data_IF_155161820025
#
_entry.id   IF_155161820025
#
_cell.length_a   1.000
_cell.length_b   1.000
_cell.length_c   1.000
_cell.angle_alpha   90.00
_cell.angle_beta   90.00
_cell.angle_gamma   90.00
#
_symmetry.space_group_name_H-M   'P 1'
#
loop_
_entity.id
_entity.type
_entity.pdbx_description
1 polymer ?
#
# COMPACT_ATOMS: atom_id res chain seq x y z
N UNK A 1 9.49 25.38 5.47
CA UNK A 1 8.16 26.00 4.92
C UNK A 1 8.40 25.79 3.29
N UNK A 2 7.27 25.03 2.56
CA UNK A 2 7.16 24.71 1.33
C UNK A 2 6.53 25.88 0.44
N UNK A 3 6.43 27.20 0.70
CA UNK A 3 6.15 28.03 0.21
C UNK A 3 6.31 28.61 -1.16
N UNK A 4 5.25 29.34 -1.90
CA UNK A 4 5.60 29.44 -3.35
C UNK A 4 6.24 28.56 -4.21
N UNK A 5 5.81 27.43 -4.29
CA UNK A 5 6.39 25.69 -5.27
C UNK A 5 5.80 25.67 -6.40
N UNK A 6 4.95 26.65 -7.26
CA UNK A 6 3.56 26.75 -7.99
C UNK A 6 3.99 25.31 -9.13
N UNK A 7 5.23 25.36 -9.20
CA UNK A 7 5.75 24.13 -10.72
C UNK A 7 5.53 22.80 -9.57
N UNK A 8 5.44 22.43 -8.87
CA UNK A 8 5.96 21.64 -7.81
C UNK A 8 4.63 20.45 -8.19
N UNK A 9 5.03 19.38 -9.20
CA UNK A 9 3.67 18.36 -9.05
C UNK A 9 4.67 17.07 -8.61
N UNK A 10 5.39 16.81 -7.99
CA UNK A 10 5.68 15.47 -7.59
C UNK A 10 7.07 15.54 -6.05
N UNK A 11 6.52 15.29 -5.12
CA UNK A 11 6.81 15.75 -3.80
C UNK A 11 7.01 14.16 -3.27
N UNK A 12 8.77 14.17 -2.74
CA UNK A 12 8.95 13.02 -2.21
C UNK A 12 10.16 13.11 -0.65
N UNK A 13 9.38 12.74 -0.01
CA UNK A 13 9.80 13.17 1.76
C UNK A 13 10.04 11.77 2.37
N UNK A 14 11.26 12.41 2.99
CA UNK A 14 11.11 11.38 3.94
C UNK A 14 12.01 11.62 5.18
N UNK A 15 11.22 11.91 6.39
CA UNK A 15 11.50 12.50 7.47
C UNK A 15 10.99 11.53 8.91
N UNK A 16 11.74 11.88 9.88
CA UNK A 16 11.12 11.09 10.92
C UNK A 16 10.60 12.35 11.71
N UNK A 17 9.08 11.59 12.24
CA UNK A 17 8.14 12.91 12.79
C UNK A 17 9.02 13.35 13.56
N UNK A 18 9.19 14.30 13.59
CA UNK A 18 8.97 15.89 14.80
C UNK A 18 7.68 15.83 15.37
N UNK A 19 7.85 15.96 16.50
CA UNK A 19 6.40 16.14 17.79
C UNK A 19 6.53 17.89 17.21
N UNK A 20 5.44 18.52 17.11
CA UNK A 20 5.10 19.90 17.64
C UNK A 20 4.99 20.33 15.91
N UNK A 21 5.38 20.16 14.85
CA UNK A 21 5.52 20.70 13.74
C UNK A 21 5.02 20.29 12.48
N UNK A 22 3.42 19.95 12.05
CA UNK A 22 3.04 19.30 10.76
C UNK A 22 3.71 19.91 9.54
N UNK A 23 3.81 18.97 8.84
CA UNK A 23 4.50 18.94 7.26
C UNK A 23 3.10 19.91 6.41
N UNK A 24 3.29 21.16 6.41
CA UNK A 24 2.08 21.71 5.35
C UNK A 24 2.39 21.73 3.86
N UNK A 25 1.52 20.76 2.98
CA UNK A 25 1.23 20.73 1.85
C UNK A 25 0.20 21.55 1.11
N UNK A 26 -0.82 21.90 1.95
CA UNK A 26 -2.16 22.55 1.27
C UNK A 26 -1.90 23.80 0.40
N UNK A 27 -0.69 23.95 0.30
CA UNK A 27 -0.53 25.21 -0.87
C UNK A 27 -0.07 25.02 -1.80
N UNK A 28 0.60 23.18 -2.41
CA UNK A 28 0.93 22.21 -3.64
C UNK A 28 -0.61 22.34 -4.45
N UNK A 29 -0.48 23.41 -5.00
CA UNK A 29 -2.00 23.26 -5.56
C UNK A 29 -1.63 22.34 -7.18
N UNK A 30 -0.47 22.14 -7.54
CA UNK A 30 -0.09 21.52 -8.58
C UNK A 30 0.48 20.16 -8.74
N UNK A 31 0.25 19.38 -7.28
CA UNK A 31 1.13 18.38 -6.68
C UNK A 31 0.01 17.52 -7.21
N UNK A 32 1.02 16.28 -8.25
CA UNK A 32 0.38 15.58 -8.47
C UNK A 32 0.89 14.02 -7.75
N UNK A 33 1.84 13.88 -7.27
CA UNK A 33 2.07 13.03 -6.66
C UNK A 33 3.04 12.77 -5.01
N UNK A 34 2.46 12.74 -3.99
CA UNK A 34 3.18 12.90 -2.86
C UNK A 34 3.21 11.04 -2.08
N UNK A 35 4.41 11.35 -1.73
CA UNK A 35 5.10 10.17 -1.09
C UNK A 35 5.39 10.50 0.14
N UNK A 36 5.41 9.87 1.13
CA UNK A 36 5.90 9.88 2.27
C UNK A 36 5.51 10.87 3.80
N UNK A 37 4.38 11.10 3.21
CA UNK A 37 3.56 11.66 4.28
C UNK A 37 3.00 10.76 5.80
N UNK A 38 3.16 11.13 6.42
CA UNK A 38 2.64 10.60 8.34
C UNK A 38 0.94 10.92 7.76
N UNK A 39 -0.23 9.87 8.05
CA UNK A 39 -1.13 10.16 7.84
C UNK A 39 -1.94 11.21 9.33
N UNK A 40 -1.51 11.62 10.16
CA UNK A 40 -1.40 11.97 11.20
C UNK A 40 -0.90 13.46 10.88
N UNK A 41 0.12 13.98 9.57
CA UNK A 41 0.21 15.40 9.17
C UNK A 41 -0.55 15.22 8.05
N UNK A 42 -0.99 14.18 7.34
CA UNK A 42 -2.00 14.34 5.82
C UNK A 42 -3.19 15.40 6.75
N UNK A 43 -3.82 14.91 8.01
CA UNK A 43 -5.07 15.11 8.57
C UNK A 43 -4.99 16.21 8.89
N UNK A 44 -4.16 17.16 9.10
CA UNK A 44 -3.77 18.28 9.36
C UNK A 44 -3.74 19.45 8.31
N UNK A 45 -3.98 18.68 6.74
CA UNK A 45 -3.71 19.79 5.64
C UNK A 45 -4.93 19.36 5.66
N UNK A 46 -5.68 21.28 4.45
CA UNK A 46 -6.47 20.52 4.02
C UNK A 46 -6.53 20.28 2.45
N UNK A 47 -6.66 18.94 2.58
CA UNK A 47 -6.46 18.46 1.39
C UNK A 47 -7.26 18.83 -0.18
N UNK A 48 -8.37 19.35 0.38
CA UNK A 48 -9.24 19.77 -0.87
C UNK A 48 -8.48 20.33 -1.64
N UNK A 49 -7.12 21.30 -1.42
CA UNK A 49 -6.49 22.24 -1.96
C UNK A 49 -5.29 21.44 -3.04
N UNK A 50 -5.59 20.40 -2.96
CA UNK A 50 -4.55 19.54 -3.96
C UNK A 50 -5.56 18.39 -5.02
N UNK A 51 -6.23 19.33 -5.91
CA UNK A 51 -7.17 18.89 -7.24
C UNK A 51 -6.42 18.27 -8.03
N UNK A 52 -5.25 17.85 -8.01
CA UNK A 52 -4.55 17.43 -9.09
C UNK A 52 -3.96 15.74 -8.38
N UNK A 53 -3.97 15.89 -7.50
CA UNK A 53 -3.31 14.68 -6.60
C UNK A 53 -4.12 13.34 -6.72
N UNK A 54 -3.16 12.44 -7.72
CA UNK A 54 -3.80 11.26 -8.28
C UNK A 54 -2.82 9.75 -7.81
N UNK A 55 -1.65 10.45 -6.91
CA UNK A 55 -1.13 9.28 -6.46
C UNK A 55 -0.28 9.83 -5.58
N UNK A 56 -0.88 9.06 -3.94
CA UNK A 56 -0.50 9.35 -2.94
C UNK A 56 0.38 8.16 -2.12
N UNK A 57 1.29 7.76 -1.44
CA UNK A 57 2.23 7.39 -0.74
C UNK A 57 2.19 7.82 0.69
N UNK A 58 1.51 6.87 1.82
CA UNK A 58 1.49 7.54 3.06
C UNK A 58 1.17 6.40 3.63
N UNK A 59 2.41 6.82 4.94
CA UNK A 59 2.32 6.29 6.40
C UNK A 59 1.73 6.01 7.29
N UNK A 60 1.07 4.92 7.68
CA UNK A 60 0.17 4.78 9.01
C UNK A 60 0.96 4.26 10.47
N UNK A 61 0.41 4.76 11.38
CA UNK A 61 0.40 4.51 12.66
C UNK A 61 -0.25 3.06 13.25
N UNK A 62 0.08 2.70 13.98
CA UNK A 62 -0.47 1.16 14.79
C UNK A 62 -1.96 1.87 15.65
N UNK A 63 -1.87 2.89 16.03
CA UNK A 63 -2.77 3.90 16.60
C UNK A 63 -3.81 4.23 15.21
N UNK A 64 -4.28 3.83 13.89
CA UNK A 64 -4.82 4.30 12.96
C UNK A 64 -6.01 4.15 13.14
N UNK A 65 -7.14 4.86 13.42
CA UNK A 65 -8.58 4.49 13.42
C UNK A 65 -9.18 4.70 11.28
N UNK A 66 -9.11 3.58 11.47
CA UNK A 66 -9.59 3.34 10.00
C UNK A 66 -10.83 3.95 9.32
N UNK A 67 -11.83 4.33 10.32
CA UNK A 67 -13.23 5.07 9.37
C UNK A 67 -12.84 6.42 9.14
N UNK A 68 -12.16 7.38 9.93
CA UNK A 68 -11.26 8.02 9.75
C UNK A 68 -10.61 8.25 8.71
N UNK A 69 -9.53 7.38 8.25
CA UNK A 69 -8.34 7.36 7.43
C UNK A 69 -9.19 6.66 5.83
N UNK A 70 -10.62 6.20 6.18
CA UNK A 70 -10.82 5.23 4.72
C UNK A 70 -12.09 6.66 4.40
N UNK A 71 -12.73 7.58 5.04
CA UNK A 71 -13.42 8.53 5.10
C UNK A 71 -12.71 9.76 4.20
N UNK A 72 -11.33 10.21 5.12
CA UNK A 72 -10.08 10.82 4.45
C UNK A 72 -9.64 10.37 3.32
N UNK A 73 -9.49 9.90 2.44
CA UNK A 73 -8.90 8.94 0.84
C UNK A 73 -10.29 8.81 0.51
N UNK A 74 -11.12 8.66 0.99
CA UNK A 74 -13.35 8.75 -0.04
C UNK A 74 -13.31 10.25 -0.57
N UNK A 75 -12.74 11.13 0.08
CA UNK A 75 -13.15 12.42 -0.21
C UNK A 75 -11.90 13.34 -1.11
N UNK A 76 -10.90 11.99 -1.93
CA UNK A 76 -10.05 12.61 -3.08
C UNK A 76 -11.09 11.56 -4.43
N UNK A 77 -11.53 12.32 -5.05
CA UNK A 77 -12.09 11.97 -6.14
C UNK A 77 -10.97 11.78 -7.41
N UNK A 78 -9.86 12.53 -7.04
CA UNK A 78 -9.03 12.58 -8.10
C UNK A 78 -7.74 11.09 -7.79
N UNK A 79 -7.72 10.66 -6.80
CA UNK A 79 -6.75 9.89 -6.56
C UNK A 79 -7.15 8.20 -7.29
N UNK A 80 -6.12 8.09 -7.68
CA UNK A 80 -6.26 6.48 -8.68
C UNK A 80 -5.24 5.89 -8.15
N UNK A 81 -4.23 6.21 -7.55
CA UNK A 81 -2.95 5.31 -7.04
C UNK A 81 -3.05 5.61 -5.40
N UNK A 82 -2.86 4.66 -4.54
CA UNK A 82 -2.72 4.29 -3.07
C UNK A 82 -1.49 3.47 -2.80
N UNK A 83 -0.79 4.00 -2.31
CA UNK A 83 0.27 2.99 -1.81
C UNK A 83 0.37 3.28 0.22
N UNK A 84 -0.01 2.47 0.88
CA UNK A 84 -0.32 2.21 2.07
C UNK A 84 0.97 1.68 2.65
N UNK A 85 1.97 2.54 3.47
CA UNK A 85 2.92 1.66 4.18
C UNK A 85 2.95 1.55 5.33
N UNK A 86 2.79 0.49 6.51
CA UNK A 86 2.79 0.73 7.71
C UNK A 86 4.10 0.56 8.40
N UNK A 87 4.48 1.57 9.08
CA UNK A 87 6.27 1.56 9.21
C UNK A 87 6.51 0.83 10.87
N UNK A 88 7.54 -0.07 10.81
CA UNK A 88 7.54 -0.55 12.42
C UNK A 88 9.33 0.32 12.73
N UNK A 89 9.33 0.87 14.00
CA UNK A 89 9.91 2.10 14.56
C UNK A 89 11.52 1.78 13.81
N UNK A 90 11.99 0.49 13.52
CA UNK A 90 13.49 -0.28 13.27
C UNK A 90 13.82 0.43 11.62
N UNK A 91 12.76 -0.21 10.64
CA UNK A 91 12.58 0.07 9.34
C UNK A 91 13.24 1.39 8.62
N UNK A 92 14.91 0.99 8.69
CA UNK A 92 15.46 2.26 8.13
C UNK A 92 15.69 1.88 6.36
N UNK A 93 14.34 1.34 5.60
CA UNK A 93 14.26 0.64 4.64
C UNK A 93 14.14 1.46 3.18
N UNK A 94 15.21 2.13 2.75
CA UNK A 94 14.60 3.61 1.97
C UNK A 94 14.81 3.11 0.47
N UNK A 95 14.62 1.68 0.43
CA UNK A 95 14.38 1.28 -0.56
C UNK A 95 13.21 1.31 -1.50
N UNK A 96 12.07 1.85 -0.83
CA UNK A 96 10.66 2.18 -0.53
C UNK A 96 10.47 3.96 -1.01
N UNK A 97 12.17 4.31 -1.44
CA UNK A 97 12.47 6.33 -1.42
C UNK A 97 12.55 5.43 -3.12
N UNK A 98 13.21 4.35 -3.80
CA UNK A 98 13.81 4.37 -5.20
C UNK A 98 13.03 3.39 -6.00
N UNK A 99 11.98 2.96 -5.40
CA UNK A 99 10.20 2.59 -6.09
C UNK A 99 9.69 3.98 -6.14
N UNK A 100 9.35 4.68 -6.60
CA UNK A 100 8.69 5.53 -5.78
C UNK A 100 6.87 5.11 -6.33
N UNK A 101 6.99 4.18 -7.54
CA UNK A 101 5.76 3.28 -7.67
C UNK A 101 6.54 2.22 -8.42
N UNK A 102 6.00 0.79 -8.08
CA UNK A 102 6.40 -0.14 -9.17
C UNK A 102 6.15 0.33 -10.74
N UNK A 103 6.36 0.63 -11.26
CA UNK A 103 6.45 1.15 -13.16
C UNK A 103 6.27 -1.01 -13.26
N UNK A 104 5.23 -1.31 -14.08
CA UNK A 104 5.63 -2.62 -14.47
C UNK A 104 6.77 -3.00 -14.99
N UNK A 105 8.18 -2.24 -15.00
CA UNK A 105 9.29 -2.43 -15.70
C UNK A 105 10.71 -2.24 -15.18
N UNK A 106 10.27 -1.99 -13.37
CA UNK A 106 11.48 -1.84 -12.54
C UNK A 106 12.03 -3.25 -12.36
N UNK A 107 12.72 -3.65 -13.58
CA UNK A 107 13.53 -4.89 -13.58
C UNK A 107 14.28 -5.55 -12.20
N UNK A 108 14.85 -6.67 -12.40
CA UNK A 108 15.83 -7.11 -11.65
C UNK A 108 16.55 -6.84 -10.52
N UNK A 109 16.87 -5.63 -10.96
CA UNK A 109 17.85 -5.00 -10.04
C UNK A 109 16.91 -4.45 -8.24
N UNK A 110 16.06 -4.67 -8.45
CA UNK A 110 14.61 -3.84 -7.27
C UNK A 110 14.93 -5.26 -6.40
N UNK A 111 14.41 -6.42 -7.40
CA UNK A 111 14.23 -7.28 -6.68
C UNK A 111 15.41 -8.00 -6.07
N UNK A 112 16.85 -8.30 -6.57
CA UNK A 112 17.68 -8.49 -6.22
C UNK A 112 18.40 -7.54 -4.69
N UNK A 113 18.33 -6.44 -4.37
CA UNK A 113 18.54 -5.24 -3.57
C UNK A 113 17.72 -5.94 -2.62
N UNK A 114 16.01 -6.08 -2.98
CA UNK A 114 15.21 -6.28 -1.70
C UNK A 114 16.21 -7.97 -1.45
N UNK A 115 16.02 -8.91 -1.81
CA UNK A 115 16.56 -9.81 -0.95
C UNK A 115 17.89 -10.02 -0.67
N UNK A 116 18.55 -9.05 -0.88
CA UNK A 116 20.08 -8.64 -0.34
C UNK A 116 19.66 -8.08 1.13
N UNK A 117 19.07 -7.48 1.16
CA UNK A 117 18.17 -6.37 2.26
C UNK A 117 17.17 -7.53 3.42
N UNK A 118 16.75 -8.68 2.65
CA UNK A 118 15.82 -9.69 3.63
C UNK A 118 16.74 -10.40 4.05
N UNK A 119 17.68 -10.63 3.57
CA UNK A 119 18.39 -11.47 4.97
C UNK A 119 18.80 -11.50 6.37
N UNK A 120 18.30 -10.01 6.59
CA UNK A 120 18.40 -9.48 8.05
C UNK A 120 16.83 -9.54 8.84
N UNK A 121 16.07 -9.92 8.03
CA UNK A 121 14.36 -9.93 8.66
C UNK A 121 14.22 -10.75 9.63
N UNK A 122 14.47 -10.85 10.71
CA UNK A 122 14.74 -11.65 12.09
C UNK A 122 13.26 -10.32 13.25
N UNK A 123 12.75 -10.19 12.80
CA UNK A 123 11.26 -9.27 13.45
C UNK A 123 10.20 -9.58 12.26
N UNK A 124 9.01 -10.37 12.96
CA UNK A 124 8.18 -10.65 14.01
C UNK A 124 7.18 -11.41 14.06
N UNK A 125 7.10 -12.15 15.19
CA UNK A 125 5.88 -13.05 15.66
C UNK A 125 5.42 -12.26 17.06
N UNK A 126 5.80 -11.05 17.02
CA UNK A 126 5.76 -10.81 18.58
C UNK A 126 5.17 -9.64 18.75
N UNK A 127 4.71 -8.45 17.73
CA UNK A 127 3.85 -7.38 17.45
C UNK A 127 2.18 -8.02 17.37
N UNK A 128 1.71 -7.48 18.65
CA UNK A 128 0.02 -7.76 18.65
C UNK A 128 -0.55 -6.97 17.52
N UNK A 129 0.00 -5.53 17.48
CA UNK A 129 -0.34 -4.66 16.94
C UNK A 129 -0.43 -4.68 15.33
N UNK A 130 -1.87 -4.81 14.92
CA UNK A 130 -2.17 -5.05 13.13
C UNK A 130 -2.77 -3.72 13.04
N UNK A 131 -3.30 -3.37 12.12
CA UNK A 131 -4.14 -2.61 10.97
C UNK A 131 -5.45 -3.27 11.21
N UNK A 132 -6.30 -3.29 11.69
CA UNK A 132 -7.80 -4.06 11.35
C UNK A 132 -8.00 -3.75 9.59
N UNK A 133 -8.77 -4.69 9.22
CA UNK A 133 -9.22 -4.37 7.94
C UNK A 133 -9.94 -3.21 7.22
N UNK A 134 -9.32 -2.55 6.12
CA UNK A 134 -9.84 -1.17 6.01
C UNK A 134 -11.66 -1.38 5.03
N UNK A 135 -12.70 -0.72 5.26
CA UNK A 135 -13.47 -0.83 4.12
C UNK A 135 -12.97 0.24 3.41
N UNK A 136 -13.19 -0.38 1.63
CA UNK A 136 -12.84 0.71 0.32
C UNK A 136 -13.13 0.63 -0.26
N UNK A 137 -14.49 0.42 -0.16
CA UNK A 137 -15.77 0.40 -1.61
C UNK A 137 -15.90 1.75 -1.87
N UNK A 138 -15.98 2.70 -0.62
CA UNK A 138 -16.27 4.06 -1.29
C UNK A 138 -15.13 4.90 -2.20
N UNK A 139 -14.04 4.58 -2.35
CA UNK A 139 -12.85 4.46 -2.95
C UNK A 139 -12.75 4.96 -4.42
N UNK A 140 -14.09 5.11 -4.85
CA UNK A 140 -14.91 5.15 -6.33
C UNK A 140 -13.77 4.98 -7.56
N UNK A 141 -12.94 5.88 -7.31
CA UNK A 141 -11.88 6.21 -8.19
C UNK A 141 -10.46 5.36 -8.08
N UNK A 142 -10.52 4.61 -6.99
CA UNK A 142 -8.72 4.28 -6.51
C UNK A 142 -8.58 2.53 -7.78
N UNK A 143 -7.61 2.77 -8.46
CA UNK A 143 -7.52 1.49 -9.63
C UNK A 143 -6.58 0.82 -9.28
N UNK A 144 -5.52 1.27 -8.44
CA UNK A 144 -4.12 0.68 -7.77
C UNK A 144 -4.02 1.15 -6.42
N UNK A 145 -4.03 -0.40 -5.74
CA UNK A 145 -3.44 -0.23 -4.45
C UNK A 145 -2.19 -1.15 -3.60
N UNK A 146 -1.59 -0.25 -3.67
CA UNK A 146 -0.20 -1.55 -2.49
C UNK A 146 -0.27 -1.10 -1.02
N UNK A 147 -0.34 -2.29 -0.32
CA UNK A 147 -0.03 -2.17 1.19
C UNK A 147 1.10 -3.01 1.31
N UNK A 148 1.65 -2.02 2.42
CA UNK A 148 2.91 -3.12 2.69
C UNK A 148 2.84 -2.91 4.41
N UNK A 149 3.21 -3.80 5.35
CA UNK A 149 3.22 -4.09 6.72
C UNK A 149 2.50 -4.77 6.98
N UNK A 150 2.59 -4.67 8.43
CA UNK A 150 1.87 -6.53 9.16
C UNK A 150 0.01 -5.86 9.37
N UNK A 151 -0.27 -6.10 8.00
CA UNK A 151 -1.75 -6.63 7.68
C UNK A 151 -2.56 -7.95 8.00
N UNK A 152 -3.21 -7.80 9.33
CA UNK A 152 -3.60 -9.57 9.52
C UNK A 152 -4.90 -10.17 8.85
N UNK A 153 -5.76 -9.15 8.07
CA UNK A 153 -6.77 -9.29 8.09
C UNK A 153 -7.19 -8.10 6.60
N UNK A 154 -7.69 -8.78 5.38
CA UNK A 154 -7.66 -8.28 4.23
C UNK A 154 -9.18 -7.92 4.31
N UNK A 155 -9.52 -6.93 3.56
CA UNK A 155 -11.19 -6.78 3.48
C UNK A 155 -11.92 -7.76 2.67
N UNK A 156 -13.25 -7.87 2.86
CA UNK A 156 -14.03 -8.56 1.65
C UNK A 156 -13.57 -8.21 0.40
N UNK A 157 -14.59 -9.42 -0.66
CA UNK A 157 -14.28 -8.72 -1.80
C UNK A 157 -14.94 -7.44 -2.74
N UNK A 158 -15.75 -7.30 -1.81
CA UNK A 158 -17.25 -6.39 -1.77
C UNK A 158 -16.82 -4.89 -1.26
N UNK A 159 -15.73 -5.01 -0.60
CA UNK A 159 -15.12 -3.96 0.69
C UNK A 159 -13.74 -3.27 -0.32
N UNK A 160 -13.34 -3.66 -1.37
CA UNK A 160 -12.10 -3.48 -2.25
C UNK A 160 -13.55 -2.05 -2.84
N UNK A 161 -12.00 -1.14 -3.37
CA UNK A 161 -12.59 -0.14 -4.46
C UNK A 161 -13.20 -1.27 -5.95
N UNK A 162 -14.21 -0.81 -6.34
CA UNK A 162 -15.08 -1.18 -7.40
C UNK A 162 -14.35 -0.89 -9.07
N UNK A 163 -13.02 -0.23 -8.84
CA UNK A 163 -12.35 -0.16 -9.96
C UNK A 163 -11.21 -0.54 -9.56
N UNK A 164 -10.77 -1.23 -9.08
CA UNK A 164 -9.84 -2.17 -8.64
C UNK A 164 -8.86 -2.81 -9.60
N UNK A 165 -7.89 -2.58 -10.04
CA UNK A 165 -7.24 -2.95 -11.56
C UNK A 165 -6.13 -3.65 -11.13
N UNK A 166 -5.10 -3.31 -9.80
CA UNK A 166 -3.91 -3.72 -9.74
C UNK A 166 -3.68 -3.56 -8.47
N UNK A 167 -3.42 -4.91 -7.93
CA UNK A 167 -3.08 -4.85 -6.24
C UNK A 167 -1.87 -5.65 -6.01
N UNK A 168 -1.19 -4.76 -4.83
CA UNK A 168 -0.16 -5.51 -4.61
C UNK A 168 0.15 -5.57 -3.16
N UNK A 169 0.00 -7.22 -2.62
CA UNK A 169 0.73 -6.77 -1.07
C UNK A 169 2.04 -7.39 -1.00
N UNK A 170 2.64 -6.82 0.16
CA UNK A 170 3.89 -6.21 0.29
C UNK A 170 3.89 -6.55 2.06
N UNK A 171 4.72 -7.90 2.08
CA UNK A 171 5.18 -7.78 3.46
C UNK A 171 4.32 -8.28 4.44
N UNK A 172 3.02 -8.74 4.15
CA UNK A 172 2.11 -9.25 4.66
C UNK A 172 2.42 -10.87 5.74
N UNK A 173 1.43 -10.33 6.68
CA UNK A 173 0.94 -11.97 7.55
C UNK A 173 0.13 -12.14 7.80
N UNK A 174 -0.88 -13.31 7.04
CA UNK A 174 -1.89 -13.83 6.98
C UNK A 174 -1.81 -15.39 7.47
N UNK A 175 -2.67 -15.51 8.41
CA UNK A 175 -2.70 -16.83 8.57
C UNK A 175 -3.97 -17.84 7.85
N UNK A 176 -4.34 -16.82 7.14
CA UNK A 176 -5.38 -17.59 5.86
C UNK A 176 -4.87 -17.52 4.56
N UNK A 177 -5.19 -18.18 3.62
CA UNK A 177 -5.06 -17.85 2.12
C UNK A 177 -6.16 -16.79 1.16
N UNK A 178 -4.90 -15.89 0.98
CA UNK A 178 -5.54 -14.52 0.37
C UNK A 178 -6.19 -15.19 -0.83
N UNK A 179 -6.34 -16.30 -1.53
CA UNK A 179 -6.84 -16.33 -2.91
C UNK A 179 -8.35 -16.39 -2.62
N UNK A 180 -8.56 -16.77 -1.66
CA UNK A 180 -10.08 -17.22 -1.32
C UNK A 180 -11.19 -16.14 -1.48
N UNK A 181 -10.17 -14.64 -1.13
CA UNK A 181 -10.85 -13.20 -1.56
C UNK A 181 -10.31 -12.53 -2.32
N UNK A 182 -8.85 -12.66 -2.76
CA UNK A 182 -8.42 -11.85 -4.42
C UNK A 182 -9.09 -12.31 -5.56
N UNK A 183 -9.37 -13.91 -5.67
CA UNK A 183 -9.84 -14.46 -6.42
C UNK A 183 -10.91 -13.80 -7.59
N UNK A 184 -12.26 -12.94 -5.99
CA UNK A 184 -13.22 -12.65 -6.48
C UNK A 184 -13.38 -11.02 -6.76
N UNK A 185 -12.38 -10.45 -6.66
CA UNK A 185 -12.14 -8.99 -7.91
C UNK A 185 -12.03 -9.05 -9.33
N UNK A 186 -13.57 -8.43 -9.74
CA UNK A 186 -13.68 -8.65 -10.76
C UNK A 186 -13.18 -8.08 -11.70
N UNK A 187 -12.27 -6.80 -11.29
CA UNK A 187 -11.87 -5.77 -12.54
C UNK A 187 -10.47 -6.13 -12.43
N UNK A 188 -9.81 -6.93 -11.11
CA UNK A 188 -8.26 -7.09 -11.37
C UNK A 188 -7.61 -7.24 -12.46
N UNK A 189 -6.53 -7.33 -13.04
CA UNK A 189 -6.04 -7.05 -14.08
C UNK A 189 -4.35 -7.62 -13.92
N UNK A 190 -3.77 -6.69 -12.39
CA UNK A 190 -2.56 -7.28 -11.80
C UNK A 190 -2.42 -7.48 -10.61
N UNK A 191 -2.07 -8.50 -10.08
CA UNK A 191 -1.66 -9.06 -8.74
C UNK A 191 -0.40 -9.18 -8.26
N UNK A 192 0.32 -8.71 -7.25
CA UNK A 192 1.67 -8.58 -6.87
C UNK A 192 1.59 -8.83 -5.45
N UNK A 193 2.02 -10.36 -5.05
CA UNK A 193 2.33 -11.21 -3.74
C UNK A 193 3.28 -11.12 -3.21
N UNK A 194 3.91 -10.37 -2.56
CA UNK A 194 5.47 -10.18 -2.25
C UNK A 194 5.85 -9.90 -0.63
N UNK A 195 6.37 -11.13 -0.19
CA UNK A 195 7.14 -11.82 1.24
C UNK A 195 6.03 -11.85 1.57
N UNK A 196 5.29 -12.76 1.53
CA UNK A 196 4.15 -13.25 2.58
C UNK A 196 4.23 -14.13 3.49
N UNK A 197 4.04 -14.13 4.34
CA UNK A 197 4.01 -14.89 5.64
C UNK A 197 2.88 -15.28 6.16
N UNK A 198 3.44 -16.86 6.85
CA UNK A 198 2.74 -17.43 8.06
C UNK A 198 1.47 -18.12 7.25
N UNK A 199 0.53 -18.67 6.43
CA UNK A 199 0.25 -19.30 5.82
C UNK A 199 0.22 -20.85 6.18
N UNK A 200 -1.15 -21.11 7.19
CA UNK A 200 -1.07 -22.62 8.41
C UNK A 200 -0.95 -23.78 7.36
N UNK A 201 -1.41 -23.89 5.82
CA UNK A 201 -0.95 -24.96 5.04
C UNK A 201 -0.28 -24.71 3.94
N UNK A 202 0.84 -23.16 3.73
CA UNK A 202 1.62 -23.03 2.88
C UNK A 202 1.29 -23.58 1.23
N UNK A 203 -0.09 -23.43 0.92
CA UNK A 203 -0.60 -23.49 -0.22
C UNK A 203 -1.66 -22.91 -0.17
N UNK A 204 -1.39 -21.89 -1.84
CA UNK A 204 -2.21 -20.68 -2.51
C UNK A 204 -3.21 -21.63 -3.22
N UNK A 205 -4.40 -21.75 -3.01
CA UNK A 205 -5.27 -21.88 -3.63
C UNK A 205 -6.04 -21.12 -4.20
N UNK A 206 -5.94 -21.51 -5.89
CA UNK A 206 -6.72 -20.51 -6.66
C UNK A 206 -7.80 -21.42 -7.23
N UNK A 207 -9.11 -21.28 -7.24
CA UNK A 207 -9.87 -21.57 -7.77
C UNK A 207 -10.32 -21.59 -9.50
N UNK A 208 -10.85 -22.89 -9.81
CA UNK A 208 -10.91 -22.60 -11.83
C UNK A 208 -11.33 -21.63 -12.42
N UNK A 209 -11.63 -21.19 -11.86
CA UNK A 209 -12.77 -20.12 -12.24
C UNK A 209 -12.57 -18.21 -11.59
N UNK A 210 -11.46 -18.57 -11.13
CA UNK A 210 -11.05 -17.63 -10.22
C UNK A 210 -10.37 -16.42 -10.96
N UNK A 211 -10.23 -14.97 -10.68
CA UNK A 211 -9.34 -13.92 -11.42
C UNK A 211 -10.19 -14.04 -12.79
N UNK A 212 -11.31 -13.46 -12.96
CA UNK A 212 -11.70 -13.52 -14.22
C UNK A 212 -11.41 -12.59 -15.47
N UNK A 213 -10.33 -11.88 -15.13
CA UNK A 213 -10.17 -10.43 -15.63
C UNK A 213 -8.07 -10.17 -15.79
N UNK A 214 -7.53 -11.72 -14.48
CA UNK A 214 -6.02 -11.40 -14.36
C UNK A 214 -5.12 -11.65 -15.32
N UNK A 215 -4.37 -10.76 -15.90
CA UNK A 215 -3.38 -11.22 -16.75
C UNK A 215 -1.93 -11.03 -16.06
N UNK A 216 -1.82 -10.45 -15.06
CA UNK A 216 0.09 -10.32 -14.54
C UNK A 216 -0.23 -11.01 -13.42
N UNK A 217 0.23 -12.12 -12.76
CA UNK A 217 0.32 -12.79 -11.57
C UNK A 217 2.03 -12.78 -11.08
N UNK A 218 2.65 -11.50 -10.12
CA UNK A 218 3.96 -11.85 -9.56
C UNK A 218 4.19 -11.83 -8.49
N UNK A 219 5.16 -12.94 -8.13
CA UNK A 219 5.09 -14.00 -6.84
C UNK A 219 6.31 -13.52 -6.46
N UNK A 220 7.12 -13.46 -5.36
CA UNK A 220 8.55 -12.71 -4.79
C UNK A 220 8.32 -12.93 -3.76
N UNK A 221 9.49 -14.20 -3.12
CA UNK A 221 9.80 -14.43 -1.50
C UNK A 221 8.78 -14.91 -0.68
N UNK A 222 8.20 -16.00 -1.13
CA UNK A 222 6.94 -16.74 -0.86
C UNK A 222 7.37 -17.88 -0.33
N UNK A 223 8.25 -18.20 1.45
CA UNK A 223 8.98 -18.28 1.46
C UNK A 223 8.02 -19.61 1.94
N UNK A 224 8.15 -20.81 1.65
CA UNK A 224 7.67 -22.48 1.86
C UNK A 224 6.34 -22.45 1.22
N UNK A 225 5.85 -21.49 0.42
CA UNK A 225 4.63 -22.00 0.05
C UNK A 225 4.64 -22.23 -1.34
N UNK A 226 3.74 -22.94 -1.44
CA UNK A 226 3.22 -23.76 -2.87
C UNK A 226 1.94 -22.96 -3.66
N UNK A 227 2.13 -22.80 -4.87
CA UNK A 227 0.58 -22.42 -5.63
C UNK A 227 -0.17 -23.09 -5.79
N UNK A 228 -1.01 -23.89 -6.10
CA UNK A 228 -2.15 -24.78 -6.79
C UNK A 228 -3.28 -24.02 -7.80
N UNK A 229 -3.36 -24.30 -9.22
CA UNK A 229 -3.96 -23.43 -9.56
C UNK A 229 -5.43 -24.79 -10.17
#
# INVERSE_FOLDING_TARGET
MMQNMENLQHLFISYERQDGKPLRIDNLRNLQTLSGIWFSDWQQNDTSKLPNLHKLKINVGFDLEVSQFSNSIAKHVNLRSLYLNQYERDDRDISDLLDPFPQLETSSYTFSLYHSLSSHYSFLDSDPRSIPSFVMNSWLHLSKLHMKGNIKQLPRAHEFSPNLTQLTLDRIILDYDPMAILEKLPKLLILRLRMISKLRQGVLQVSANGFPQLKILQLASLDQMKMKM
#
